data_IF_530152627111
#
_entry.id   IF_530152627111
#
_cell.length_a   1.000
_cell.length_b   1.000
_cell.length_c   1.000
_cell.angle_alpha   90.00
_cell.angle_beta   90.00
_cell.angle_gamma   90.00
#
_symmetry.space_group_name_H-M   'P 1'
#
loop_
_entity.id
_entity.type
_entity.pdbx_description
1 polymer ?
#
# COMPACT_ATOMS: atom_id res chain seq x y z
N UNK A 1 4.02 -6.71 -16.95
CA UNK A 1 4.21 -6.18 -15.34
C UNK A 1 5.67 -5.74 -15.05
N UNK A 2 6.42 -7.12 -15.27
CA UNK A 2 7.61 -6.99 -15.62
C UNK A 2 8.44 -6.28 -16.87
N UNK A 3 8.03 -5.86 -17.93
CA UNK A 3 8.48 -5.03 -19.07
C UNK A 3 8.41 -4.11 -18.54
N UNK A 4 7.53 -3.36 -18.08
CA UNK A 4 6.94 -1.76 -17.50
C UNK A 4 7.35 -1.29 -16.66
N UNK A 5 7.51 -2.42 -15.32
CA UNK A 5 8.67 -2.14 -14.43
C UNK A 5 10.18 -2.09 -14.94
N UNK A 6 10.74 -2.56 -15.48
CA UNK A 6 12.11 -1.96 -16.17
C UNK A 6 12.15 -1.05 -16.98
N UNK A 7 11.08 -0.49 -17.50
CA UNK A 7 11.18 0.72 -18.27
C UNK A 7 10.80 1.60 -17.33
N UNK A 8 9.94 1.98 -16.82
CA UNK A 8 9.15 2.80 -15.95
C UNK A 8 9.96 3.12 -14.56
N UNK A 9 10.47 2.12 -13.69
CA UNK A 9 11.01 2.07 -12.55
C UNK A 9 11.92 1.22 -12.40
N UNK A 10 13.42 1.83 -13.25
CA UNK A 10 14.44 0.80 -13.51
C UNK A 10 15.45 0.77 -11.76
N UNK A 11 14.85 1.71 -11.20
CA UNK A 11 15.49 1.63 -9.86
C UNK A 11 14.69 0.53 -9.01
N UNK A 12 13.73 0.17 -9.10
CA UNK A 12 13.15 -1.21 -8.26
C UNK A 12 13.39 -2.86 -8.67
N UNK A 13 13.86 -3.25 -7.81
CA UNK A 13 14.48 -4.23 -7.39
C UNK A 13 13.43 -5.16 -7.72
N UNK A 14 13.98 -5.85 -8.59
CA UNK A 14 12.78 -7.19 -9.20
C UNK A 14 12.09 -7.91 -8.24
N UNK A 15 13.29 -8.89 -8.02
CA UNK A 15 13.25 -9.75 -7.00
C UNK A 15 11.83 -9.52 -5.76
N UNK A 16 12.04 -8.52 -5.67
CA UNK A 16 10.69 -7.85 -3.99
C UNK A 16 9.75 -7.57 -5.37
N UNK A 17 9.24 -8.15 -6.52
CA UNK A 17 7.85 -8.25 -7.01
C UNK A 17 7.43 -9.45 -7.04
N UNK A 18 6.44 -9.55 -6.22
CA UNK A 18 5.00 -10.44 -6.14
C UNK A 18 4.09 -10.75 -6.61
N UNK A 19 3.68 -11.06 -7.64
CA UNK A 19 2.51 -11.77 -8.13
C UNK A 19 1.66 -12.81 -7.82
N UNK A 20 0.54 -11.90 -6.80
CA UNK A 20 -0.45 -13.04 -6.07
C UNK A 20 -1.47 -12.60 -6.47
N UNK A 21 -2.35 -13.47 -6.25
CA UNK A 21 -3.90 -12.70 -5.74
C UNK A 21 -4.39 -12.48 -4.42
N UNK A 22 -3.89 -13.01 -3.42
CA UNK A 22 -3.86 -12.53 -2.10
C UNK A 22 -3.38 -11.57 -1.59
N UNK A 23 -2.92 -10.85 -1.51
CA UNK A 23 -2.20 -9.85 -1.04
C UNK A 23 -1.64 -9.68 0.52
N UNK A 24 -3.05 -10.22 0.96
CA UNK A 24 -2.72 -10.38 2.68
C UNK A 24 -1.31 -11.24 3.06
N UNK A 25 -1.28 -12.29 1.98
CA UNK A 25 -0.28 -13.57 2.23
C UNK A 25 1.14 -12.88 2.43
N UNK A 26 1.40 -11.96 1.47
CA UNK A 26 3.00 -11.15 1.75
C UNK A 26 2.77 -10.20 3.05
N UNK A 27 4.00 -10.72 3.57
CA UNK A 27 4.14 -10.14 4.93
C UNK A 27 4.42 -8.91 5.12
N UNK A 28 4.37 -7.53 5.59
CA UNK A 28 4.36 -5.72 5.45
C UNK A 28 3.63 -5.87 6.66
N UNK A 29 4.29 -4.25 7.10
CA UNK A 29 3.28 -3.43 8.64
C UNK A 29 2.37 -2.88 7.54
N UNK A 30 2.31 -2.35 6.12
CA UNK A 30 1.54 -1.57 5.51
C UNK A 30 1.46 -2.06 3.99
N UNK A 31 -0.23 -1.82 3.36
CA UNK A 31 -0.33 -1.97 1.88
C UNK A 31 -0.95 -0.46 1.46
N UNK A 32 -1.00 0.01 0.44
CA UNK A 32 -1.37 0.94 -0.24
C UNK A 32 -1.85 0.37 -1.44
N UNK A 33 -3.45 0.39 -1.35
CA UNK A 33 -4.12 -0.26 -2.35
C UNK A 33 -5.04 0.52 -2.96
N UNK A 34 -5.96 0.70 -4.28
CA UNK A 34 -7.08 0.73 -4.27
C UNK A 34 -8.65 0.35 -4.15
N UNK A 35 -7.96 -1.46 -4.39
CA UNK A 35 -9.14 -2.60 -4.75
C UNK A 35 -9.30 -3.02 -3.03
N UNK A 36 -10.19 -2.72 -2.56
CA UNK A 36 -11.38 -2.25 -1.23
C UNK A 36 -11.38 -4.24 -0.60
N UNK A 37 -11.13 -5.47 -1.59
CA UNK A 37 -11.06 -6.48 -1.57
C UNK A 37 -9.75 -7.25 -0.91
N UNK A 38 -8.40 -6.12 -1.55
CA UNK A 38 -7.10 -6.43 -0.46
C UNK A 38 -6.94 -5.91 0.69
N UNK A 39 -7.72 -4.72 0.79
CA UNK A 39 -7.67 -3.78 2.04
C UNK A 39 -8.00 -4.22 3.45
N UNK A 40 -9.27 -5.11 3.31
CA UNK A 40 -10.37 -6.16 4.03
C UNK A 40 -9.26 -6.85 5.25
N UNK A 41 -8.82 -7.58 4.45
CA UNK A 41 -8.10 -8.86 4.98
C UNK A 41 -7.14 -8.47 5.48
N UNK A 42 -6.17 -7.30 4.44
CA UNK A 42 -5.09 -7.07 5.35
C UNK A 42 -5.26 -6.18 6.64
N UNK A 43 -6.24 -5.49 6.61
CA UNK A 43 -6.45 -5.03 8.04
C UNK A 43 -7.27 -5.93 8.98
N UNK A 44 -7.91 -6.76 9.00
CA UNK A 44 -8.27 -8.19 9.65
C UNK A 44 -7.25 -8.51 10.41
N UNK A 45 -6.31 -8.68 9.82
CA UNK A 45 -4.58 -9.61 10.06
C UNK A 45 -4.08 -8.18 10.81
N UNK A 46 -4.67 -7.29 11.57
CA UNK A 46 -4.74 -5.96 12.39
C UNK A 46 -2.81 -5.49 11.66
N UNK A 47 -3.26 -4.97 10.51
CA UNK A 47 -1.82 -4.63 9.54
C UNK A 47 -2.56 -2.99 9.07
N UNK A 48 -1.17 -2.27 8.80
CA UNK A 48 -1.80 -0.90 7.86
C UNK A 48 -2.54 -1.07 6.59
N UNK A 49 -3.90 -1.10 6.28
CA UNK A 49 -4.47 -0.83 5.30
C UNK A 49 -4.74 0.99 5.07
N UNK A 50 -3.94 1.00 3.72
CA UNK A 50 -4.49 2.47 3.27
C UNK A 50 -5.11 2.62 1.80
N UNK A 51 -6.63 2.72 1.91
CA UNK A 51 -6.89 3.35 0.38
C UNK A 51 -6.09 4.28 -0.19
N UNK A 52 -5.58 4.02 -1.65
CA UNK A 52 -5.50 4.76 -2.55
C UNK A 52 -6.97 5.70 -3.32
N UNK A 53 -7.03 6.93 -2.90
CA UNK A 53 -8.62 7.71 -3.11
C UNK A 53 -9.12 7.56 -4.84
N UNK A 54 -10.30 6.52 -5.21
CA UNK A 54 -10.53 6.41 -6.38
C UNK A 54 -12.20 6.45 -6.41
N UNK A 55 -12.90 6.42 -7.54
CA UNK A 55 -14.65 6.61 -7.33
C UNK A 55 -15.02 5.47 -6.96
N UNK A 56 -14.80 3.86 -7.28
CA UNK A 56 -15.12 2.83 -7.15
C UNK A 56 -14.64 2.38 -6.00
N UNK A 57 -13.83 3.19 -4.65
CA UNK A 57 -13.86 2.70 -3.33
C UNK A 57 -14.13 3.65 -2.22
N UNK A 58 -15.50 3.89 -2.30
CA UNK A 58 -15.90 5.35 -1.35
C UNK A 58 -16.66 4.68 -0.26
N UNK A 59 -16.82 3.19 -0.42
CA UNK A 59 -17.27 2.79 0.87
C UNK A 59 -16.62 1.96 1.74
N UNK A 60 -15.10 2.33 1.74
CA UNK A 60 -13.99 2.24 2.22
C UNK A 60 -13.73 3.33 3.49
N UNK A 61 -13.80 2.55 4.76
CA UNK A 61 -13.85 3.54 5.96
C UNK A 61 -12.64 3.75 6.76
N UNK A 62 -11.76 3.03 6.04
CA UNK A 62 -10.16 2.91 6.94
C UNK A 62 -9.20 4.07 6.54
N UNK A 63 -7.61 4.20 6.56
CA UNK A 63 -7.16 5.27 6.19
C UNK A 63 -7.40 5.12 4.77
N UNK A 64 -7.40 6.82 3.79
CA UNK A 64 -7.58 7.21 2.79
C UNK A 64 -6.57 8.31 2.42
N UNK A 65 -5.71 7.61 1.50
CA UNK A 65 -4.75 9.05 0.78
C UNK A 65 -5.24 9.49 -0.28
N UNK A 66 -4.86 11.12 -0.71
CA UNK A 66 -5.59 11.08 -2.12
C UNK A 66 -4.04 11.24 -3.05
N UNK A 67 -3.67 10.77 -3.65
CA UNK A 67 -2.39 10.79 -4.27
C UNK A 67 -1.05 10.35 -3.71
N UNK A 68 0.36 10.37 -4.64
CA UNK A 68 1.32 9.91 -3.59
C UNK A 68 2.12 11.20 -2.91
N UNK A 69 1.62 12.54 -3.37
CA UNK A 69 2.20 13.37 -2.09
C UNK A 69 1.91 13.28 -0.52
N UNK A 70 0.56 13.55 -0.69
CA UNK A 70 -0.54 12.60 0.53
C UNK A 70 0.33 11.36 1.17
N UNK A 71 0.41 10.26 0.17
CA UNK A 71 1.03 8.49 0.69
C UNK A 71 2.14 9.22 1.57
N UNK A 72 3.20 10.18 0.67
CA UNK A 72 4.76 10.23 1.15
C UNK A 72 4.74 10.80 2.37
N UNK A 73 3.99 11.96 2.78
CA UNK A 73 3.82 12.42 3.72
C UNK A 73 3.48 11.70 4.81
N UNK A 74 2.37 11.07 4.76
CA UNK A 74 1.96 10.07 5.88
C UNK A 74 3.05 8.35 6.58
N UNK A 75 4.03 8.19 5.27
CA UNK A 75 4.61 7.18 5.41
C UNK A 75 6.24 8.14 6.00
N UNK A 76 6.27 8.84 6.19
CA UNK A 76 7.25 9.97 6.81
C UNK A 76 6.71 10.40 8.05
N UNK A 77 5.55 10.57 8.29
CA UNK A 77 4.63 10.58 9.45
C UNK A 77 5.11 9.33 10.26
N UNK A 78 4.90 8.64 9.86
CA UNK A 78 4.55 7.04 10.89
C UNK A 78 6.33 6.89 11.32
N UNK A 79 7.45 6.79 9.87
CA UNK A 79 8.43 6.62 10.81
C UNK A 79 8.81 7.71 11.46
N UNK A 80 8.34 8.38 11.59
CA UNK A 80 9.00 9.92 13.02
C UNK A 80 8.57 9.32 14.38
N UNK A 81 7.32 8.63 14.35
CA UNK A 81 6.31 8.14 15.40
C UNK A 81 7.01 7.21 15.94
N UNK A 82 7.54 5.87 15.02
CA UNK A 82 8.62 4.81 15.51
C UNK A 82 9.72 5.33 16.27
N UNK A 83 10.55 6.26 16.10
CA UNK A 83 11.65 7.25 16.56
C UNK A 83 11.33 7.57 18.28
N UNK A 84 10.21 7.65 18.69
CA UNK A 84 10.13 8.41 19.95
C UNK A 84 9.97 7.48 21.06
N UNK A 85 10.35 6.34 21.13
CA UNK A 85 10.24 5.30 22.24
C UNK A 85 11.42 4.94 22.32
#
# INVERSE_FOLDING_TARGET
KLQWLREHMPFFPLKKFYAVSEKFEVKGDMLLDDGIHNLIPFREDNRMAVAFDRPWNQEWDGLRVKGWPAFVEFVEGCRHRCLAI
#
